data_IF_583566691193
#
_entry.id   IF_583566691193
#
_cell.length_a   1.000
_cell.length_b   1.000
_cell.length_c   1.000
_cell.angle_alpha   90.00
_cell.angle_beta   90.00
_cell.angle_gamma   90.00
#
_symmetry.space_group_name_H-M   'P 1'
#
loop_
_entity.id
_entity.type
_entity.pdbx_description
1 polymer ?
#
# COMPACT_ATOMS: atom_id res chain seq x y z
N UNK A 1 -11.79 9.22 9.74
CA UNK A 1 -12.64 8.83 10.05
C UNK A 1 -13.27 7.93 8.16
N UNK A 2 -12.89 8.92 7.36
CA UNK A 2 -13.12 8.44 6.00
C UNK A 2 -13.07 6.63 5.63
N UNK A 3 -12.29 6.69 5.66
CA UNK A 3 -11.57 5.06 6.15
C UNK A 3 -12.63 4.44 6.79
N UNK A 4 -12.98 4.95 8.27
CA UNK A 4 -13.54 3.88 8.98
C UNK A 4 -15.37 3.96 8.84
N UNK A 5 -15.73 4.58 7.75
CA UNK A 5 -17.18 4.94 7.12
C UNK A 5 -17.39 3.80 6.17
N UNK A 6 -15.87 3.81 4.93
CA UNK A 6 -16.02 2.69 3.77
C UNK A 6 -16.10 1.70 4.48
N UNK A 7 -14.94 1.33 5.23
CA UNK A 7 -15.05 0.06 5.37
C UNK A 7 -16.29 -0.70 6.67
N UNK A 8 -17.07 -0.04 7.07
CA UNK A 8 -18.54 -0.40 7.77
C UNK A 8 -19.54 -0.12 6.44
N UNK A 9 -19.40 0.43 5.94
CA UNK A 9 -20.59 0.43 4.07
C UNK A 9 -19.96 -0.52 3.19
N UNK A 10 -18.29 -0.92 3.16
CA UNK A 10 -18.00 -2.23 2.17
C UNK A 10 -18.59 -3.44 3.20
N UNK A 11 -18.61 -3.78 4.59
CA UNK A 11 -19.03 -4.98 5.32
C UNK A 11 -20.42 -4.64 4.87
N UNK A 12 -21.60 -4.03 5.04
CA UNK A 12 -22.51 -3.89 5.22
C UNK A 12 -23.71 -4.33 3.89
N UNK A 13 -22.52 -4.74 2.81
CA UNK A 13 -22.58 -5.03 1.48
C UNK A 13 -22.28 -6.86 1.17
N UNK A 14 -21.21 -7.21 2.16
CA UNK A 14 -21.21 -8.33 1.50
C UNK A 14 -22.24 -9.58 2.01
N UNK A 15 -22.53 -10.72 1.47
CA UNK A 15 -22.98 -11.45 1.78
C UNK A 15 -22.87 -12.48 2.94
N UNK A 16 -23.77 -13.15 3.90
CA UNK A 16 -23.73 -13.38 5.25
C UNK A 16 -22.57 -14.74 5.45
N UNK A 17 -22.90 -15.26 4.69
CA UNK A 17 -21.68 -16.43 4.65
C UNK A 17 -20.03 -16.01 4.27
N UNK A 18 -20.04 -14.99 3.58
CA UNK A 18 -18.32 -14.61 3.71
C UNK A 18 -18.14 -13.56 4.70
N UNK A 19 -19.25 -12.77 5.63
CA UNK A 19 -19.04 -12.16 6.84
C UNK A 19 -18.62 -12.98 7.88
N UNK A 20 -19.06 -14.23 7.81
CA UNK A 20 -19.17 -15.57 8.66
C UNK A 20 -17.85 -15.94 8.88
N UNK A 21 -17.19 -16.46 7.30
CA UNK A 21 -15.66 -16.37 7.39
C UNK A 21 -15.19 -15.61 7.65
N UNK A 22 -14.96 -14.24 7.83
CA UNK A 22 -13.97 -13.28 8.04
C UNK A 22 -13.42 -13.69 9.24
N UNK A 23 -11.93 -13.93 9.03
CA UNK A 23 -11.15 -13.79 10.48
C UNK A 23 -11.69 -12.52 11.78
N UNK A 24 -11.89 -13.20 12.45
CA UNK A 24 -12.58 -12.18 13.80
C UNK A 24 -11.60 -12.02 15.48
N UNK A 25 -10.11 -12.80 14.80
CA UNK A 25 -9.16 -12.28 15.78
C UNK A 25 -8.10 -11.50 14.94
N UNK A 26 -7.38 -10.58 16.11
CA UNK A 26 -6.61 -9.72 15.50
C UNK A 26 -5.35 -10.29 15.55
N UNK A 27 -4.46 -9.60 14.13
CA UNK A 27 -3.63 -10.49 14.22
C UNK A 27 -1.81 -9.39 13.97
N UNK A 28 -2.69 -8.34 14.31
CA UNK A 28 -1.04 -7.13 14.30
C UNK A 28 -1.26 -6.69 15.84
N UNK A 29 -1.60 -7.35 17.14
CA UNK A 29 -1.57 -6.84 18.35
C UNK A 29 -0.14 -6.88 18.49
N UNK A 30 0.45 -5.80 18.97
CA UNK A 30 1.98 -5.81 19.45
C UNK A 30 2.00 -5.97 20.97
N UNK A 31 3.04 -6.38 21.61
CA UNK A 31 2.93 -7.02 22.51
C UNK A 31 4.10 -6.96 23.01
N UNK A 32 4.63 -6.89 24.67
CA UNK A 32 6.27 -6.97 25.06
C UNK A 32 6.71 -7.88 24.27
N UNK A 33 5.97 -9.11 23.95
CA UNK A 33 6.91 -10.54 23.49
C UNK A 33 6.69 -10.38 22.13
N UNK A 34 6.23 -9.53 21.26
CA UNK A 34 6.57 -9.66 19.78
C UNK A 34 6.72 -8.53 18.85
N UNK A 35 6.87 -7.19 19.72
CA UNK A 35 7.82 -5.71 19.49
C UNK A 35 8.86 -5.80 18.36
N UNK A 36 9.34 -6.45 19.19
CA UNK A 36 10.57 -6.21 19.02
C UNK A 36 11.25 -7.86 17.42
N UNK A 37 10.48 -8.34 17.60
CA UNK A 37 10.65 -9.48 15.68
C UNK A 37 9.20 -8.20 14.85
N UNK A 38 8.63 -8.09 15.29
CA UNK A 38 7.60 -6.81 14.45
C UNK A 38 8.48 -5.75 13.84
N UNK A 39 9.19 -4.99 14.59
CA UNK A 39 10.34 -3.93 14.39
C UNK A 39 11.16 -4.55 12.98
N UNK A 40 11.85 -5.89 13.28
CA UNK A 40 12.59 -6.54 12.63
C UNK A 40 11.89 -6.80 11.20
N UNK A 41 10.76 -7.38 10.93
CA UNK A 41 10.17 -7.58 9.78
C UNK A 41 9.84 -5.99 9.00
N UNK A 42 9.44 -5.05 9.94
CA UNK A 42 9.00 -3.84 9.57
C UNK A 42 10.50 -2.52 8.30
N UNK A 43 11.92 -3.31 9.40
CA UNK A 43 12.72 -2.75 8.93
C UNK A 43 13.18 -2.96 7.58
N UNK A 44 12.80 -4.82 7.66
CA UNK A 44 13.33 -5.79 6.11
C UNK A 44 12.34 -5.22 4.66
N UNK A 45 11.03 -4.96 5.33
CA UNK A 45 10.32 -4.73 4.35
C UNK A 45 11.07 -3.14 3.90
N UNK A 46 11.23 -2.40 4.57
CA UNK A 46 11.83 -0.69 4.29
C UNK A 46 13.08 -1.23 3.35
N UNK A 47 13.79 -1.94 4.25
CA UNK A 47 14.81 -1.82 3.14
C UNK A 47 15.17 -2.46 1.53
N UNK A 48 13.98 -3.65 2.02
CA UNK A 48 14.27 -3.93 0.87
C UNK A 48 13.01 -3.31 -0.27
N UNK A 49 12.39 -2.36 0.06
CA UNK A 49 11.56 -1.72 -1.18
C UNK A 49 12.52 -0.29 -1.55
N UNK A 50 13.50 0.07 -0.31
CA UNK A 50 13.89 0.99 -0.84
C UNK A 50 15.61 0.99 -1.08
N UNK A 51 16.22 0.10 -1.09
CA UNK A 51 17.50 -0.60 -2.11
C UNK A 51 17.88 0.31 -2.76
N UNK A 52 18.86 0.72 -2.74
CA UNK A 52 20.03 1.27 -1.46
C UNK A 52 20.14 2.36 -1.16
N UNK A 53 19.13 2.69 -1.23
CA UNK A 53 18.95 4.06 -0.09
C UNK A 53 17.97 4.09 0.56
N UNK A 54 17.92 3.20 1.15
CA UNK A 54 16.79 3.10 2.53
C UNK A 54 17.28 4.05 4.06
N UNK A 55 18.62 3.78 4.15
CA UNK A 55 19.11 4.68 5.10
C UNK A 55 19.04 6.29 4.68
N UNK A 56 19.54 6.15 3.73
CA UNK A 56 19.36 7.87 2.89
C UNK A 56 18.43 8.41 2.89
N UNK A 57 17.49 7.94 2.93
CA UNK A 57 15.99 8.27 2.53
C UNK A 57 15.20 8.48 4.42
N UNK A 58 15.20 7.77 5.17
CA UNK A 58 15.35 8.16 6.46
C UNK A 58 15.96 9.30 6.88
N UNK A 59 17.29 9.24 6.84
CA UNK A 59 18.27 10.43 6.89
C UNK A 59 17.54 11.50 6.42
N UNK A 60 17.58 11.98 5.89
CA UNK A 60 16.59 12.87 4.98
C UNK A 60 15.26 13.26 5.75
N UNK A 61 14.27 12.26 5.95
CA UNK A 61 13.26 12.21 6.60
C UNK A 61 13.11 12.96 8.31
N UNK A 62 14.54 12.47 8.59
CA UNK A 62 15.06 12.56 9.69
C UNK A 62 15.46 14.71 10.19
N UNK A 63 15.79 15.19 8.83
CA UNK A 63 16.30 16.48 8.89
C UNK A 63 14.90 17.06 8.48
N UNK A 64 13.94 16.39 7.91
CA UNK A 64 12.81 17.28 8.86
C UNK A 64 11.80 17.35 10.01
N UNK A 65 12.14 16.46 10.83
CA UNK A 65 11.42 15.83 11.88
C UNK A 65 12.44 14.83 12.48
N UNK A 66 12.93 14.66 13.85
CA UNK A 66 13.49 13.33 14.30
C UNK A 66 12.49 12.04 14.17
N UNK A 67 11.14 12.68 14.54
CA UNK A 67 10.64 11.44 15.05
C UNK A 67 9.91 10.94 13.47
N UNK A 68 10.18 11.44 12.53
CA UNK A 68 9.41 11.03 11.25
C UNK A 68 9.92 9.60 10.89
N UNK A 69 11.30 9.31 11.03
CA UNK A 69 11.76 8.03 10.32
C UNK A 69 11.22 7.23 11.56
N UNK A 70 11.28 7.54 12.88
CA UNK A 70 9.98 6.36 14.00
C UNK A 70 9.14 6.41 13.38
N UNK A 71 8.06 7.40 13.19
CA UNK A 71 6.78 6.80 13.22
C UNK A 71 6.60 6.04 11.64
N UNK A 72 7.37 6.61 10.87
CA UNK A 72 7.08 5.77 9.91
C UNK A 72 7.59 4.20 10.06
N UNK A 73 9.10 4.05 10.58
CA UNK A 73 9.40 2.60 10.78
C UNK A 73 8.32 1.86 11.38
N UNK A 74 7.40 2.37 12.42
CA UNK A 74 6.70 2.05 13.42
C UNK A 74 5.88 1.52 12.74
N UNK A 75 5.15 2.31 11.75
CA UNK A 75 4.00 1.57 10.72
C UNK A 75 4.23 1.17 9.97
N UNK A 76 5.57 0.65 9.22
CA UNK A 76 6.28 -0.52 8.07
C UNK A 76 5.89 -1.60 9.24
N UNK A 77 6.40 -1.59 10.98
CA UNK A 77 6.79 -2.70 11.78
C UNK A 77 5.24 -3.02 11.76
N UNK A 78 4.06 -2.44 12.35
CA UNK A 78 2.42 -3.23 12.98
C UNK A 78 1.69 -3.04 11.74
N UNK A 79 1.90 -1.82 10.60
CA UNK A 79 0.52 -2.47 9.25
C UNK A 79 1.14 -3.17 8.05
N UNK A 80 2.20 -2.02 7.59
CA UNK A 80 2.71 -3.03 6.32
C UNK A 80 3.02 -4.17 5.85
N UNK A 81 4.20 -4.53 6.79
CA UNK A 81 4.58 -6.00 7.31
C UNK A 81 3.64 -6.90 7.62
N UNK A 82 3.75 -7.96 6.99
CA UNK A 82 2.94 -9.48 7.09
C UNK A 82 2.95 -9.37 8.80
N UNK A 83 2.11 -10.28 9.35
CA UNK A 83 1.76 -10.85 10.50
C UNK A 83 2.91 -11.84 10.49
N UNK A 84 3.00 -12.67 11.02
CA UNK A 84 4.04 -14.05 11.19
C UNK A 84 2.91 -15.08 10.51
N UNK A 85 3.31 -16.08 9.62
CA UNK A 85 2.81 -17.02 9.00
C UNK A 85 1.63 -17.89 9.99
N UNK A 86 1.71 -18.15 10.87
CA UNK A 86 1.37 -18.64 12.48
C UNK A 86 0.27 -18.05 12.31
N UNK A 87 -0.27 -17.15 12.00
CA UNK A 87 -1.56 -15.63 12.89
C UNK A 87 -2.69 -15.75 11.23
N UNK A 88 -2.10 -16.13 10.40
CA UNK A 88 -3.25 -15.64 9.37
C UNK A 88 -2.76 -16.91 7.78
N UNK A 89 -3.96 -17.16 7.06
CA UNK A 89 -4.12 -17.94 5.85
C UNK A 89 -3.48 -17.03 4.75
N UNK A 90 -3.72 -15.78 4.42
CA UNK A 90 -3.23 -15.10 3.80
C UNK A 90 -2.48 -13.58 4.06
N UNK A 91 -1.38 -13.44 3.01
CA UNK A 91 -0.66 -12.10 3.05
C UNK A 91 -1.31 -11.55 2.16
N UNK A 92 -0.98 -9.95 1.96
CA UNK A 92 -1.41 -8.89 0.70
C UNK A 92 -0.35 -9.10 -0.36
N UNK A 93 0.86 -9.17 0.54
CA UNK A 93 1.99 -9.85 -0.37
C UNK A 93 2.52 -8.50 -1.19
N UNK A 94 3.83 -8.24 -1.47
CA UNK A 94 4.33 -7.14 -2.37
C UNK A 94 4.06 -6.45 -3.38
N UNK A 95 2.99 -7.23 -4.22
CA UNK A 95 2.64 -6.89 -5.39
C UNK A 95 1.37 -6.13 -5.54
N UNK A 96 0.27 -6.68 -5.02
CA UNK A 96 -0.99 -6.10 -4.49
C UNK A 96 -1.08 -4.77 -3.17
N UNK A 97 0.13 -4.59 -2.46
CA UNK A 97 0.34 -3.36 -1.46
C UNK A 97 0.79 -2.55 -2.89
N UNK A 98 1.92 -2.74 -4.00
CA UNK A 98 2.34 -1.85 -4.42
C UNK A 98 1.33 -1.27 -5.39
N UNK A 99 0.03 -2.27 -5.56
CA UNK A 99 -0.86 -1.64 -6.91
C UNK A 99 -1.69 -1.30 -5.77
N UNK A 100 -2.33 -1.22 -4.34
CA UNK A 100 -3.17 -0.69 -3.86
C UNK A 100 -2.49 0.95 -3.41
N UNK A 101 -1.08 1.19 -2.62
CA UNK A 101 -0.13 2.12 -3.05
C UNK A 101 -0.47 2.82 -4.10
N UNK A 102 0.10 2.57 -5.27
CA UNK A 102 -0.48 3.55 -6.79
C UNK A 102 -1.53 4.11 -7.00
N UNK A 103 -2.78 3.28 -6.67
CA UNK A 103 -3.95 3.94 -6.70
C UNK A 103 -4.50 4.94 -5.75
N UNK A 104 -4.88 4.30 -4.89
CA UNK A 104 -4.46 5.80 -3.24
C UNK A 104 -4.05 6.66 -3.89
N UNK A 105 -2.51 6.83 -4.39
CA UNK A 105 -1.72 7.99 -4.26
C UNK A 105 -2.25 8.60 -5.27
N UNK A 106 -2.45 8.06 -6.43
CA UNK A 106 -3.00 8.03 -7.96
C UNK A 106 -4.34 9.14 -7.90
N UNK A 107 -5.32 8.50 -6.83
CA UNK A 107 -6.60 8.95 -6.53
C UNK A 107 -6.73 10.20 -5.60
N UNK A 108 -5.63 10.50 -4.83
CA UNK A 108 -5.71 11.68 -4.35
C UNK A 108 -5.14 12.76 -4.91
N UNK A 109 -4.41 12.53 -6.03
CA UNK A 109 -3.89 13.77 -6.72
C UNK A 109 -2.51 14.47 -5.92
N UNK A 110 -1.87 15.51 -6.84
CA UNK A 110 -1.05 16.11 -5.82
C UNK A 110 0.20 15.33 -5.05
N UNK A 111 0.33 14.06 -5.13
CA UNK A 111 1.38 13.46 -4.50
C UNK A 111 2.72 12.72 -5.62
N UNK A 112 2.37 13.10 -6.96
CA UNK A 112 3.16 12.31 -7.80
C UNK A 112 4.73 11.89 -7.71
N UNK A 113 5.53 12.53 -6.75
CA UNK A 113 6.81 11.34 -6.19
C UNK A 113 6.31 10.29 -5.32
N UNK A 114 5.17 10.40 -4.75
CA UNK A 114 5.00 9.02 -4.10
C UNK A 114 4.32 8.08 -4.86
N UNK A 115 3.68 8.13 -5.88
CA UNK A 115 3.08 7.41 -7.27
C UNK A 115 4.47 6.98 -7.79
N UNK A 116 5.52 7.68 -8.21
CA UNK A 116 6.65 7.21 -8.83
C UNK A 116 7.45 6.66 -8.13
N UNK A 117 7.14 6.52 -6.62
CA UNK A 117 8.38 5.56 -5.61
C UNK A 117 7.71 4.50 -5.67
N UNK A 118 6.10 4.45 -5.64
CA UNK A 118 5.46 2.87 -5.36
C UNK A 118 5.65 2.35 -7.12
N UNK A 119 5.47 3.14 -7.96
CA UNK A 119 5.72 2.06 -9.42
C UNK A 119 7.12 1.53 -9.62
N UNK A 120 8.08 2.53 -9.41
CA UNK A 120 9.29 1.40 -8.89
C UNK A 120 9.67 0.21 -7.64
N UNK A 121 8.56 0.36 -6.83
CA UNK A 121 8.84 -0.75 -5.74
C UNK A 121 8.07 -1.82 -6.38
N UNK A 122 6.64 -1.35 -7.31
CA UNK A 122 5.87 -2.88 -7.98
C UNK A 122 7.53 -3.42 -9.03
N UNK A 123 8.05 -2.38 -9.86
CA UNK A 123 8.97 -3.23 -10.44
C UNK A 123 10.19 -4.00 -9.96
N UNK A 124 10.85 -2.67 -8.64
CA UNK A 124 11.57 -3.67 -8.27
C UNK A 124 11.38 -5.14 -7.59
N UNK A 125 10.05 -5.18 -7.66
CA UNK A 125 9.87 -6.81 -7.06
C UNK A 125 10.01 -7.66 -7.67
N UNK A 126 9.99 -7.10 -8.70
CA UNK A 126 9.80 -8.35 -10.13
C UNK A 126 11.20 -8.64 -10.57
N UNK A 127 12.02 -7.36 -10.68
CA UNK A 127 13.70 -7.15 -10.79
C UNK A 127 14.75 -8.37 -9.72
N UNK A 128 13.95 -7.63 -8.46
CA UNK A 128 14.55 -9.02 -7.53
C UNK A 128 14.59 -9.72 -7.02
N UNK A 129 13.45 -10.30 -7.86
CA UNK A 129 12.15 -11.87 -7.36
C UNK A 129 11.34 -11.75 -5.68
N UNK A 130 11.32 -10.72 -5.26
CA UNK A 130 10.71 -10.68 -3.91
C UNK A 130 9.18 -11.14 -3.91
N UNK A 131 8.62 -10.73 -5.33
CA UNK A 131 7.55 -10.66 -6.07
C UNK A 131 7.30 -12.50 -5.61
N UNK A 132 7.87 -13.27 -5.40
CA UNK A 132 7.95 -14.50 -5.36
C UNK A 132 8.34 -15.50 -4.18
N UNK A 133 9.08 -14.64 -2.91
CA UNK A 133 9.80 -14.85 -2.27
C UNK A 133 8.44 -15.99 -1.12
N UNK A 134 9.47 -16.36 -0.13
CA UNK A 134 8.48 -17.66 0.58
C UNK A 134 7.27 -17.25 1.31
N UNK A 135 5.93 -17.90 0.58
CA UNK A 135 4.33 -17.62 1.32
C UNK A 135 4.34 -16.29 0.26
N UNK A 136 4.69 -15.40 -0.39
CA UNK A 136 3.68 -14.61 -1.57
C UNK A 136 3.25 -15.53 -2.45
N UNK A 137 1.36 -15.06 -2.90
CA UNK A 137 1.30 -15.75 -3.90
C UNK A 137 1.40 -15.25 -5.13
N UNK A 138 1.08 -16.10 -6.19
CA UNK A 138 1.27 -15.61 -7.59
C UNK A 138 -0.01 -14.29 -7.89
N UNK A 139 0.48 -13.17 -8.17
CA UNK A 139 -0.67 -12.61 -8.99
C UNK A 139 -0.68 -12.31 -10.23
N UNK A 140 -1.61 -12.97 -10.86
CA UNK A 140 -1.76 -13.23 -12.18
C UNK A 140 -1.88 -11.65 -13.13
N UNK A 141 -0.93 -11.62 -14.10
CA UNK A 141 -1.03 -10.64 -14.79
C UNK A 141 0.12 -9.49 -14.35
N UNK A 142 1.40 -9.95 -13.08
CA UNK A 142 1.43 -9.14 -12.12
C UNK A 142 2.89 -8.46 -12.71
N UNK A 143 3.29 -9.52 -13.48
CA UNK A 143 5.11 -9.45 -14.15
C UNK A 143 4.60 -8.08 -15.22
N UNK A 144 3.48 -8.38 -16.36
CA UNK A 144 2.84 -7.56 -17.09
C UNK A 144 2.54 -6.10 -16.39
N UNK A 145 2.00 -5.92 -15.33
CA UNK A 145 1.54 -4.72 -14.84
C UNK A 145 2.95 -3.81 -14.28
N UNK A 146 3.83 -4.75 -13.86
CA UNK A 146 5.21 -3.88 -13.74
C UNK A 146 6.01 -3.76 -14.57
N UNK A 147 5.16 -3.88 -16.07
CA UNK A 147 6.08 -3.12 -17.49
C UNK A 147 5.24 -2.09 -17.47
N UNK A 148 6.45 -1.54 -18.41
CA UNK A 148 5.93 0.18 -18.68
C UNK A 148 4.37 0.17 -19.57
N UNK A 149 4.02 -1.08 -20.17
CA UNK A 149 2.59 -0.90 -20.49
C UNK A 149 1.78 -0.90 -19.68
N UNK A 150 2.13 -1.85 -18.71
CA UNK A 150 1.07 -2.34 -17.31
C UNK A 150 1.14 -0.90 -16.22
N UNK A 151 2.18 -0.03 -16.34
CA UNK A 151 1.64 1.10 -15.37
C UNK A 151 1.22 2.53 -15.77
N UNK A 152 1.56 1.95 -17.18
CA UNK A 152 0.64 3.62 -17.82
C UNK A 152 -1.23 2.80 -17.60
N UNK A 153 -1.08 1.93 -18.15
CA UNK A 153 -2.26 1.10 -17.72
C UNK A 153 -3.35 1.25 -16.23
N UNK A 154 -2.11 0.82 -15.78
CA UNK A 154 -2.89 0.93 -14.32
C UNK A 154 -3.15 2.74 -13.38
N UNK A 155 -2.36 3.36 -14.30
CA UNK A 155 -2.70 5.09 -14.19
C UNK A 155 -3.49 4.86 -14.96
N UNK A 156 -3.78 5.24 -15.76
CA UNK A 156 -5.36 5.55 -16.97
C UNK A 156 -6.33 4.72 -15.99
N UNK A 157 -6.24 3.70 -15.98
CA UNK A 157 -7.12 3.20 -15.14
C UNK A 157 -7.64 3.29 -14.49
N UNK A 158 -6.99 4.29 -13.21
CA UNK A 158 -7.37 4.77 -11.70
C UNK A 158 -7.59 6.27 -11.92
N UNK A 159 -7.45 6.44 -13.09
CA UNK A 159 -7.91 8.38 -13.59
C UNK A 159 -9.48 8.17 -14.04
N UNK A 160 -10.12 6.56 -15.04
CA UNK A 160 -10.95 6.54 -15.46
C UNK A 160 -12.21 6.17 -13.88
N UNK A 161 -11.74 5.56 -13.06
CA UNK A 161 -12.18 5.53 -12.31
C UNK A 161 -12.70 6.51 -11.39
N UNK A 162 -11.89 7.46 -11.13
CA UNK A 162 -12.14 8.50 -10.23
C UNK A 162 -12.88 9.38 -10.89
N UNK A 163 -12.64 9.90 -12.56
CA UNK A 163 -13.48 10.05 -13.33
C UNK A 163 -15.03 9.64 -13.52
N UNK A 164 -15.35 8.20 -13.48
CA UNK A 164 -16.52 7.70 -13.17
C UNK A 164 -17.51 8.14 -12.03
N UNK A 165 -16.76 7.75 -10.80
CA UNK A 165 -17.17 8.19 -9.62
C UNK A 165 -17.24 9.81 -9.24
N UNK A 166 -16.52 10.47 -9.76
CA UNK A 166 -16.55 11.84 -9.42
C UNK A 166 -17.45 12.71 -10.08
N UNK A 167 -17.87 12.36 -11.33
CA UNK A 167 -19.47 12.72 -12.47
C UNK A 167 -20.73 12.46 -11.29
N UNK A 168 -21.00 12.07 -10.66
CA UNK A 168 -21.87 11.71 -9.66
C UNK A 168 -22.16 12.99 -8.51
N UNK A 169 -20.90 13.66 -8.07
CA UNK A 169 -21.45 14.10 -7.03
C UNK A 169 -20.08 15.25 -7.42
N UNK A 170 -19.77 16.02 -8.68
CA UNK A 170 -19.49 17.60 -8.60
C UNK A 170 -18.34 18.07 -7.69
N UNK A 171 -17.60 17.30 -7.32
CA UNK A 171 -17.05 17.54 -6.45
C UNK A 171 -15.58 16.31 -5.80
N UNK A 172 -14.59 17.12 -5.92
CA UNK A 172 -13.34 16.24 -5.47
C UNK A 172 -13.44 16.08 -3.79
N UNK A 173 -12.71 14.93 -3.59
CA UNK A 173 -12.69 15.56 -1.78
C UNK A 173 -11.44 15.26 -1.06
N UNK A 174 -10.25 15.67 -2.17
CA UNK A 174 -9.13 16.27 -1.94
C UNK A 174 -8.82 17.23 -2.87
N UNK A 175 -8.61 18.18 -2.77
CA UNK A 175 -8.43 20.11 -3.03
C UNK A 175 -9.61 20.18 -4.46
N UNK A 176 -9.97 21.75 -4.77
CA UNK A 176 -10.69 22.00 -5.66
C UNK A 176 -9.74 21.71 -6.70
N UNK A 177 -10.27 21.09 -7.93
CA UNK A 177 -9.66 20.92 -8.79
C UNK A 177 -8.90 22.02 -9.73
N UNK A 178 -7.02 21.98 -9.63
CA UNK A 178 -6.48 23.19 -10.39
C UNK A 178 -7.42 22.45 -12.05
N UNK A 179 -8.20 23.66 -12.62
CA UNK A 179 -8.66 23.48 -13.98
C UNK A 179 -7.02 23.80 -14.74
N UNK A 180 -6.58 22.80 -15.78
CA UNK A 180 -5.88 23.58 -16.33
C UNK A 180 -5.89 24.32 -17.42
N UNK A 181 -5.23 25.42 -17.19
CA UNK A 181 -5.54 26.59 -18.02
C UNK A 181 -4.87 26.20 -19.67
N UNK A 182 -5.66 26.57 -20.43
CA UNK A 182 -5.39 26.49 -22.16
C UNK A 182 -4.14 26.53 -22.41
#
# INVERSE_FOLDING_TARGET
METINVLGQFRAQLPSDIIDALSKAPSRELTSSNVDDAKVRGRELWDSIYRPFETKLLDKLADSHPDLPVQILTSYSSLFADPPISSRPIKVGRVLTSLIGITCLRAQTGVGPQVTSHIFGLRKAFEDGTYKAEGEEHVEGGEWLAGEAGNTWILDTVDRIVEAIGHESGGTTFAPGIKAKL
#
